data_IF_556511367060
#
_entry.id   IF_556511367060
#
_cell.length_a   1.000
_cell.length_b   1.000
_cell.length_c   1.000
_cell.angle_alpha   90.00
_cell.angle_beta   90.00
_cell.angle_gamma   90.00
#
_symmetry.space_group_name_H-M   'P 1'
#
loop_
_entity.id
_entity.type
_entity.pdbx_description
1 polymer ?
#
# COMPACT_ATOMS: atom_id res chain seq x y z
N UNK A 1 -5.06 -22.03 16.47
CA UNK A 1 -5.03 -21.10 16.05
C UNK A 1 -3.40 -20.49 15.27
N UNK A 2 -3.47 -20.07 14.32
CA UNK A 2 -1.91 -19.51 13.56
C UNK A 2 -2.18 -18.13 13.75
N UNK A 3 -0.47 -17.60 14.31
CA UNK A 3 -0.25 -16.38 14.35
C UNK A 3 0.37 -16.32 12.87
N UNK A 4 0.44 -15.03 12.33
CA UNK A 4 1.03 -14.49 11.05
C UNK A 4 2.04 -13.72 11.47
N UNK A 5 3.50 -14.02 11.36
CA UNK A 5 4.45 -12.95 11.66
C UNK A 5 5.50 -12.85 10.67
N UNK A 6 5.82 -11.23 9.94
CA UNK A 6 6.26 -10.99 9.54
C UNK A 6 7.46 -10.31 10.04
N UNK A 7 8.67 -11.25 9.69
CA UNK A 7 10.13 -10.49 10.75
C UNK A 7 10.79 -9.63 9.55
N UNK A 8 11.28 -8.62 10.04
CA UNK A 8 12.42 -7.80 9.42
C UNK A 8 11.58 -6.91 8.25
N UNK A 9 10.30 -6.94 8.87
CA UNK A 9 9.42 -5.73 7.84
C UNK A 9 10.35 -5.09 6.95
N UNK A 10 11.16 -4.00 7.55
CA UNK A 10 11.53 -2.85 6.80
C UNK A 10 12.83 -3.06 5.55
N UNK A 11 13.45 -4.85 5.62
CA UNK A 11 14.59 -5.16 4.92
C UNK A 11 13.72 -6.19 3.92
N UNK A 12 13.02 -7.42 4.40
CA UNK A 12 11.99 -8.19 4.05
C UNK A 12 12.32 -7.74 2.41
N UNK A 13 12.77 -9.55 2.10
CA UNK A 13 12.68 -9.77 0.55
C UNK A 13 10.95 -9.81 -0.08
N UNK A 14 10.43 -9.47 -0.77
CA UNK A 14 8.99 -9.80 -1.13
C UNK A 14 8.69 -10.33 -2.83
N UNK A 15 8.01 -11.08 -2.40
CA UNK A 15 8.01 -12.46 -3.64
C UNK A 15 7.67 -12.23 -5.01
N UNK A 16 6.47 -11.05 -5.02
CA UNK A 16 5.83 -10.28 -5.80
C UNK A 16 6.37 -8.97 -6.46
N UNK A 17 6.27 -8.64 -8.02
CA UNK A 17 6.32 -7.40 -8.29
C UNK A 17 5.47 -7.06 -9.40
N UNK A 18 5.20 -5.97 -9.67
CA UNK A 18 4.51 -6.06 -10.44
C UNK A 18 4.58 -4.49 -11.06
N UNK A 19 4.41 -3.64 -12.34
CA UNK A 19 3.94 -2.39 -12.60
C UNK A 19 2.50 -1.89 -11.96
N UNK A 20 2.75 -1.06 -11.90
CA UNK A 20 1.07 -0.46 -11.27
C UNK A 20 0.39 -0.40 -12.69
N UNK A 21 -1.33 -0.41 -12.35
CA UNK A 21 -2.23 -0.83 -13.67
C UNK A 21 -2.61 0.53 -14.15
N UNK A 22 -2.61 1.78 -13.12
CA UNK A 22 -3.16 2.64 -14.19
C UNK A 22 -2.20 4.04 -13.99
N UNK A 23 -1.24 4.25 -14.52
CA UNK A 23 0.15 5.50 -14.46
C UNK A 23 -0.34 6.21 -15.19
N UNK A 24 0.18 7.32 -14.26
CA UNK A 24 -0.20 9.01 -14.85
C UNK A 24 0.96 9.31 -14.65
N UNK A 25 2.04 9.08 -14.74
CA UNK A 25 3.54 9.55 -14.81
C UNK A 25 4.52 8.93 -15.81
N UNK A 26 5.57 9.45 -16.53
CA UNK A 26 6.44 8.67 -17.62
C UNK A 26 6.83 7.21 -16.80
N UNK A 27 7.17 7.97 -15.64
CA UNK A 27 7.79 6.71 -14.57
C UNK A 27 6.80 5.98 -14.17
N UNK A 28 7.10 4.78 -14.79
CA UNK A 28 6.22 3.86 -14.03
C UNK A 28 6.51 3.56 -12.81
N UNK A 29 5.74 3.35 -11.19
CA UNK A 29 5.84 2.64 -10.68
C UNK A 29 5.74 1.35 -10.28
N UNK A 30 6.71 0.68 -10.00
CA UNK A 30 6.45 -1.26 -9.80
C UNK A 30 5.97 -1.51 -8.23
N UNK A 31 5.34 -1.98 -8.07
CA UNK A 31 4.73 -2.52 -6.71
C UNK A 31 5.39 -3.68 -6.53
N UNK A 32 5.58 -4.11 -5.06
CA UNK A 32 6.19 -5.94 -4.54
C UNK A 32 5.48 -5.54 -3.44
N UNK A 33 5.10 -6.78 -3.37
CA UNK A 33 4.37 -7.62 -2.41
C UNK A 33 4.77 -9.13 -1.90
N UNK A 34 4.45 -9.28 -0.56
CA UNK A 34 4.30 -10.53 0.61
C UNK A 34 3.17 -10.59 1.11
N UNK A 35 2.31 -11.27 0.97
CA UNK A 35 1.05 -11.31 0.85
C UNK A 35 0.75 -12.85 1.88
N UNK A 36 -0.06 -12.70 3.60
CA UNK A 36 -0.95 -14.29 3.94
C UNK A 36 -2.52 -14.11 3.62
N UNK A 37 -3.10 -14.66 2.43
CA UNK A 37 -4.60 -14.27 2.50
C UNK A 37 -4.98 -15.67 4.08
N UNK A 38 -5.86 -15.37 4.95
CA UNK A 38 -6.20 -16.22 5.61
C UNK A 38 -7.79 -15.96 5.61
N UNK A 39 -8.46 -17.11 6.26
CA UNK A 39 -9.64 -17.91 6.14
C UNK A 39 -10.86 -17.00 6.84
N UNK A 40 -10.20 -15.74 7.61
CA UNK A 40 -11.43 -15.40 8.34
C UNK A 40 -11.70 -14.18 7.74
N UNK A 41 -11.38 -14.12 6.51
CA UNK A 41 -11.73 -12.49 5.59
C UNK A 41 -11.20 -11.21 5.58
N UNK A 42 -9.46 -11.81 5.77
CA UNK A 42 -8.66 -11.04 6.07
C UNK A 42 -7.35 -11.10 5.10
N UNK A 43 -6.54 -10.37 4.50
CA UNK A 43 -5.49 -10.39 3.79
C UNK A 43 -4.28 -9.52 4.49
N UNK A 44 -3.31 -9.90 5.19
CA UNK A 44 -2.43 -9.06 5.31
C UNK A 44 -0.71 -9.41 4.50
N UNK A 45 0.25 -8.07 4.94
CA UNK A 45 1.12 -8.12 4.29
C UNK A 45 2.48 -7.49 4.50
N UNK A 46 3.27 -7.29 3.58
CA UNK A 46 3.91 -6.18 3.19
C UNK A 46 3.88 -5.81 2.00
N UNK A 47 3.97 -4.41 2.04
CA UNK A 47 3.75 -3.77 0.28
C UNK A 47 4.57 -2.87 0.06
N UNK A 48 5.48 -2.33 -1.18
CA UNK A 48 6.43 -1.54 -0.94
C UNK A 48 5.98 -1.13 -2.74
N UNK A 49 6.35 0.29 -3.04
CA UNK A 49 6.12 1.07 -4.32
C UNK A 49 7.12 1.84 -4.56
N UNK A 50 7.71 1.69 -5.83
CA UNK A 50 8.93 2.78 -6.34
C UNK A 50 8.25 4.16 -6.68
N UNK A 51 9.06 4.80 -7.32
CA UNK A 51 8.62 6.45 -7.09
C UNK A 51 7.52 6.21 -8.55
N UNK A 52 6.55 7.46 -8.44
CA UNK A 52 5.57 7.30 -9.54
C UNK A 52 4.29 7.78 -9.42
N UNK A 53 3.41 8.22 -10.38
CA UNK A 53 2.27 8.96 -9.84
C UNK A 53 0.86 7.60 -10.64
N UNK A 54 0.07 7.54 -10.06
CA UNK A 54 -0.85 6.20 -10.55
C UNK A 54 -1.83 6.41 -9.70
N UNK A 55 -3.31 5.99 -10.23
CA UNK A 55 -4.35 5.47 -9.96
C UNK A 55 -4.87 4.80 -9.35
N UNK A 56 -5.39 4.87 -8.18
CA UNK A 56 -6.28 3.37 -7.95
C UNK A 56 -7.53 3.38 -6.95
N UNK A 57 -8.09 2.73 -7.05
CA UNK A 57 -9.23 2.17 -6.16
C UNK A 57 -8.74 1.11 -5.36
N UNK A 58 -9.42 1.25 -3.97
CA UNK A 58 -9.14 0.45 -2.89
C UNK A 58 -10.49 -0.22 -2.63
N UNK A 59 -10.06 -1.37 -3.02
CA UNK A 59 -12.00 -1.76 -3.18
C UNK A 59 -12.54 -2.19 -1.44
N UNK A 60 -11.51 -2.93 -0.83
CA UNK A 60 -11.19 -3.18 0.49
C UNK A 60 -10.91 -2.27 1.37
N UNK A 61 -11.49 -2.50 3.15
CA UNK A 61 -10.54 -1.60 3.87
C UNK A 61 -9.33 -1.88 3.96
N UNK A 62 -8.65 -0.91 4.15
CA UNK A 62 -7.55 -1.18 4.29
C UNK A 62 -6.69 -0.35 5.69
N UNK A 63 -6.35 -1.25 6.55
CA UNK A 63 -5.73 -0.79 7.78
C UNK A 63 -4.07 -0.66 7.41
N UNK A 64 -2.80 0.45 7.48
CA UNK A 64 -1.72 0.12 6.85
C UNK A 64 -0.33 1.41 7.70
N UNK A 65 0.37 0.90 7.81
CA UNK A 65 1.74 1.62 9.09
C UNK A 65 2.85 1.76 7.84
N UNK A 66 3.22 2.79 7.48
CA UNK A 66 4.59 3.50 6.82
C UNK A 66 5.44 2.66 7.60
N UNK A 67 6.52 2.39 6.90
CA UNK A 67 7.81 1.87 7.84
C UNK A 67 8.52 2.78 6.80
N UNK A 68 8.71 2.73 5.70
CA UNK A 68 9.83 3.80 4.96
C UNK A 68 9.26 4.34 3.66
N UNK A 69 10.06 5.58 3.56
CA UNK A 69 9.53 6.40 2.34
C UNK A 69 8.46 7.43 2.65
N UNK A 70 8.21 8.21 1.53
CA UNK A 70 7.04 9.35 1.45
C UNK A 70 6.43 9.56 -0.01
N UNK A 71 5.26 9.61 0.17
CA UNK A 71 4.21 10.02 -1.05
C UNK A 71 2.91 10.67 -1.00
N UNK A 72 2.42 11.03 -1.52
CA UNK A 72 1.55 12.15 -1.34
C UNK A 72 -0.23 11.03 -1.92
N UNK A 73 -1.52 11.14 -1.33
CA UNK A 73 -2.49 10.52 -1.76
C UNK A 73 -3.54 11.23 -1.40
N UNK A 74 -4.45 11.82 -2.84
CA UNK A 74 -5.28 12.45 -2.59
C UNK A 74 -6.47 11.92 -3.33
N UNK A 75 -7.22 11.86 -2.30
CA UNK A 75 -8.51 10.56 -2.63
C UNK A 75 -9.49 12.15 -3.69
N UNK A 76 -10.38 11.28 -4.08
CA UNK A 76 -10.98 11.81 -5.12
C UNK A 76 -12.16 12.82 -4.81
N UNK A 77 -12.07 14.18 -4.95
CA UNK A 77 -12.99 15.16 -4.47
C UNK A 77 -12.27 15.92 -3.26
N UNK A 78 -11.07 15.16 -2.57
CA UNK A 78 -10.85 15.80 -1.37
C UNK A 78 -9.47 16.54 -1.48
N UNK A 79 -8.69 16.19 0.30
CA UNK A 79 -7.75 17.22 -0.54
C UNK A 79 -5.93 16.25 -0.25
N UNK A 80 -5.62 16.77 -1.13
CA UNK A 80 -3.77 16.02 -0.44
C UNK A 80 -3.21 15.60 0.52
N UNK A 81 -3.12 14.31 1.08
CA UNK A 81 -2.46 14.44 2.33
C UNK A 81 -1.27 13.84 2.02
N UNK A 82 0.09 14.13 2.55
CA UNK A 82 1.32 14.18 2.64
C UNK A 82 1.54 13.16 3.78
N UNK A 83 2.22 11.85 3.84
CA UNK A 83 2.66 10.41 4.06
C UNK A 83 3.51 10.50 4.00
N UNK A 84 4.26 9.54 5.32
CA UNK A 84 5.82 9.39 5.50
C UNK A 84 5.74 8.97 6.85
N UNK A 85 7.38 8.11 6.80
CA UNK A 85 7.63 6.94 7.39
C UNK A 85 7.13 7.08 9.13
N UNK A 86 6.17 6.45 9.97
CA UNK A 86 5.91 6.77 11.18
C UNK A 86 3.96 6.71 11.07
N UNK A 87 3.64 6.88 9.67
CA UNK A 87 2.04 7.45 9.80
C UNK A 87 1.36 6.26 9.61
N UNK A 88 0.42 5.94 10.01
CA UNK A 88 -0.95 4.97 9.84
C UNK A 88 -2.03 5.25 8.77
N UNK A 89 -2.24 5.03 8.60
CA UNK A 89 -3.71 4.83 7.38
C UNK A 89 -5.04 3.98 7.51
N UNK A 90 -6.18 4.81 8.08
CA UNK A 90 -7.31 3.61 7.92
C UNK A 90 -8.23 4.42 6.43
N UNK A 91 -8.37 3.31 5.11
CA UNK A 91 -8.79 3.75 4.23
C UNK A 91 -9.97 2.99 4.39
N UNK A 92 -11.37 3.44 4.16
CA UNK A 92 -12.75 2.71 3.85
C UNK A 92 -12.83 2.09 2.43
N UNK A 93 -13.64 1.35 2.23
CA UNK A 93 -14.00 0.50 1.07
C UNK A 93 -14.38 1.58 -0.17
N UNK A 94 -14.18 1.07 -1.11
CA UNK A 94 -14.09 2.12 -1.87
C UNK A 94 -13.43 3.36 -2.43
N UNK A 95 -12.27 3.65 -1.33
CA UNK A 95 -11.34 4.99 -1.52
C UNK A 95 -10.99 4.62 -3.31
N UNK A 96 -11.25 5.92 -3.74
CA UNK A 96 -10.33 6.39 -5.08
C UNK A 96 -9.99 7.69 -4.76
N UNK A 97 -8.33 7.41 -5.70
CA UNK A 97 -7.67 8.06 -5.38
C UNK A 97 -6.22 8.06 -6.33
N UNK A 98 -5.23 9.14 -6.35
CA UNK A 98 -4.25 8.81 -6.75
C UNK A 98 -3.15 8.82 -5.94
N UNK A 99 -1.78 8.46 -5.98
CA UNK A 99 -0.56 7.99 -5.20
C UNK A 99 0.17 8.80 -5.74
N UNK A 100 1.26 9.26 -5.44
CA UNK A 100 2.13 10.26 -6.17
C UNK A 100 3.73 9.24 -5.16
N UNK A 101 4.64 8.36 -5.59
CA UNK A 101 5.52 8.11 -4.69
C UNK A 101 6.73 8.87 -4.61
N UNK A 102 6.83 9.74 -3.59
CA UNK A 102 8.16 10.50 -3.90
C UNK A 102 9.46 9.96 -3.41
N UNK A 103 9.38 9.14 -2.68
CA UNK A 103 10.76 7.82 -2.33
C UNK A 103 10.14 6.53 -2.22
N UNK A 104 10.70 5.43 -2.16
CA UNK A 104 10.14 4.65 -2.45
C UNK A 104 9.29 4.08 -1.15
N UNK A 105 8.27 3.71 -1.23
CA UNK A 105 7.32 3.36 -0.08
C UNK A 105 7.49 1.54 0.55
N UNK A 106 7.56 1.87 1.55
CA UNK A 106 6.89 0.46 2.13
C UNK A 106 6.01 0.64 3.24
N UNK A 107 5.18 -0.47 3.47
CA UNK A 107 3.96 -0.31 4.84
C UNK A 107 3.50 -1.77 4.93
N UNK A 108 3.16 -2.01 5.81
CA UNK A 108 2.64 -3.29 6.31
C UNK A 108 0.82 -3.18 6.40
N UNK A 109 0.47 -3.89 5.56
CA UNK A 109 -1.37 -3.95 5.64
C UNK A 109 -2.07 -4.86 6.07
N UNK A 110 -3.16 -4.62 6.11
CA UNK A 110 -4.53 -5.88 6.66
C UNK A 110 -5.85 -5.03 5.72
N UNK A 111 -6.10 -5.79 4.72
CA UNK A 111 -7.12 -5.56 3.76
C UNK A 111 -7.81 -6.75 4.64
N UNK A 112 -9.72 -6.38 4.92
CA UNK A 112 -10.66 -6.48 5.53
C UNK A 112 -11.44 -6.72 4.28
N UNK A 113 -12.32 -8.11 3.75
CA UNK A 113 -12.91 -8.29 2.88
C UNK A 113 -14.51 -8.37 3.32
N UNK A 114 -15.47 -7.60 3.68
CA UNK A 114 -16.18 -7.49 4.00
C UNK A 114 -17.50 -6.40 3.65
#
# INVERSE_FOLDING_TARGET
>A
MNITHFKNTPTAVLEESFPVAVPLSEVVAVASTTSVERTDGVETGIWECTPGVWRRQIVQQEFCHIISGSCTFTPEGGETMEIKAGDALMMPANTLGVWDIKETVRKTYVLIFK
#
